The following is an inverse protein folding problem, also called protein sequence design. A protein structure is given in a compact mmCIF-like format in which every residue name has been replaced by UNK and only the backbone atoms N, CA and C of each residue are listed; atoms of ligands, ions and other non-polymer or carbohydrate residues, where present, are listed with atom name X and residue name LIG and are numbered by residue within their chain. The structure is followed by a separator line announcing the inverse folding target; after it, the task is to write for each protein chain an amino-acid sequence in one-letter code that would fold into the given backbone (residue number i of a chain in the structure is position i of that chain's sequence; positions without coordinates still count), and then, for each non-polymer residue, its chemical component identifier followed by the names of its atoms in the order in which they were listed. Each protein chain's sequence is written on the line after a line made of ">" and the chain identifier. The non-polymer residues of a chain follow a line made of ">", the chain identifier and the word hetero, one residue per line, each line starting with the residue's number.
data_IF_331090500601
#
_entry.id   IF_331090500601
#
_cell.length_a   1.000
_cell.length_b   1.000
_cell.length_c   1.000
_cell.angle_alpha   90.00
_cell.angle_beta   90.00
_cell.angle_gamma   90.00
#
_symmetry.space_group_name_H-M   'P 1'
#
loop_
_entity.id
_entity.type
_entity.pdbx_description
1 polymer ?
#
# COMPACT_ATOMS: atom_id res chain seq x y z
N UNK A 1 0.55 9.38 -14.73
CA UNK A 1 1.34 7.74 -14.96
C UNK A 1 2.81 7.82 -15.28
N UNK A 2 3.09 8.17 -16.54
CA UNK A 2 4.07 8.61 -17.25
C UNK A 2 4.46 9.66 -17.11
N UNK A 3 5.84 10.43 -16.94
CA UNK A 3 6.63 11.67 -17.06
C UNK A 3 6.97 12.25 -18.11
N UNK A 4 7.47 10.88 -19.00
CA UNK A 4 8.07 11.99 -20.22
C UNK A 4 7.96 10.45 -21.11
N UNK A 5 8.18 10.87 -22.21
CA UNK A 5 8.00 10.01 -23.54
C UNK A 5 9.08 10.65 -24.49
N UNK A 6 10.25 10.07 -25.07
CA UNK A 6 10.85 10.54 -25.35
C UNK A 6 11.73 9.72 -26.86
N UNK A 7 12.14 10.36 -28.00
CA UNK A 7 12.69 10.19 -29.02
C UNK A 7 14.21 10.67 -28.99
N UNK A 8 15.40 9.57 -29.35
CA UNK A 8 16.56 10.08 -29.64
C UNK A 8 17.15 8.83 -30.95
N UNK A 9 17.65 10.03 -31.21
CA UNK A 9 17.91 9.98 -32.52
C UNK A 9 19.47 8.94 -32.71
N UNK A 10 20.07 7.80 -33.51
CA UNK A 10 21.48 7.30 -33.56
C UNK A 10 22.23 7.81 -33.35
N UNK A 11 22.69 8.83 -32.52
CA UNK A 11 23.95 9.70 -32.01
C UNK A 11 23.68 9.43 -30.29
N UNK A 12 22.69 10.01 -29.94
CA UNK A 12 21.68 9.55 -28.06
C UNK A 12 21.37 11.09 -28.06
N UNK A 13 21.05 12.14 -28.66
CA UNK A 13 20.45 13.11 -28.59
C UNK A 13 18.85 12.85 -28.63
N UNK A 14 18.36 13.68 -27.74
CA UNK A 14 17.01 13.98 -27.94
C UNK A 14 16.30 14.54 -29.02
N UNK A 15 15.62 14.43 -30.02
CA UNK A 15 15.26 14.66 -30.54
C UNK A 15 13.29 14.95 -31.04
N UNK A 16 13.15 14.60 -29.83
CA UNK A 16 11.36 14.64 -29.92
C UNK A 16 11.39 14.12 -27.71
N UNK A 17 10.55 15.19 -27.29
CA UNK A 17 10.62 14.73 -25.96
C UNK A 17 9.53 15.31 -25.36
N UNK A 18 7.97 14.59 -25.23
CA UNK A 18 6.96 15.36 -24.38
C UNK A 18 7.04 14.53 -22.99
N UNK A 19 6.39 15.90 -22.19
CA UNK A 19 6.44 15.19 -20.86
C UNK A 19 4.85 15.82 -20.77
N UNK A 20 4.69 15.44 -19.02
CA UNK A 20 3.48 15.79 -18.43
C UNK A 20 3.28 17.33 -18.42
N UNK A 21 4.35 18.47 -19.07
CA UNK A 21 3.74 20.06 -18.84
C UNK A 21 3.63 20.41 -20.51
N UNK A 22 3.82 19.17 -21.39
CA UNK A 22 3.99 19.40 -22.99
C UNK A 22 4.82 19.01 -24.18
N UNK A 23 5.07 19.51 -25.19
CA UNK A 23 6.46 19.18 -25.94
C UNK A 23 7.37 20.49 -25.11
N UNK A 24 8.79 19.41 -25.03
CA UNK A 24 9.91 20.10 -24.73
C UNK A 24 10.67 20.74 -25.82
N UNK A 25 11.20 22.25 -25.44
CA UNK A 25 11.83 23.01 -26.19
C UNK A 25 12.95 22.39 -26.97
N UNK A 26 14.05 23.04 -27.68
CA UNK A 26 15.13 22.74 -27.96
C UNK A 26 16.13 23.46 -26.20
N UNK A 27 16.02 23.39 -26.40
CA UNK A 27 17.08 23.89 -24.68
C UNK A 27 16.97 22.58 -23.79
N UNK A 28 15.80 22.00 -24.03
CA UNK A 28 15.14 21.31 -23.04
C UNK A 28 15.69 19.77 -23.68
N UNK A 29 16.40 19.52 -24.56
CA UNK A 29 16.65 18.59 -25.13
C UNK A 29 17.94 18.07 -24.69
N UNK A 30 18.28 16.87 -24.02
CA UNK A 30 19.21 16.30 -23.77
C UNK A 30 20.39 15.46 -24.48
N UNK A 31 21.96 15.35 -24.69
CA UNK A 31 22.37 14.48 -25.50
C UNK A 31 22.74 13.20 -24.83
N UNK A 32 21.59 12.07 -24.38
CA UNK A 32 22.08 10.61 -23.52
C UNK A 32 23.35 10.01 -24.01
N UNK A 33 24.19 10.35 -25.21
CA UNK A 33 25.06 10.03 -25.33
C UNK A 33 26.12 9.48 -23.47
N UNK A 34 25.98 10.68 -23.63
CA UNK A 34 27.19 10.87 -22.15
C UNK A 34 26.05 10.76 -21.07
N UNK A 35 25.94 9.56 -20.03
CA UNK A 35 25.25 9.40 -19.18
C UNK A 35 24.88 10.30 -18.17
N UNK A 36 26.13 10.90 -17.67
CA UNK A 36 25.94 12.26 -16.64
C UNK A 36 25.33 13.02 -17.09
N UNK A 37 24.39 13.63 -18.61
CA UNK A 37 23.24 14.37 -18.84
C UNK A 37 22.14 13.86 -18.19
N UNK A 38 22.07 12.70 -18.15
CA UNK A 38 21.03 12.31 -17.04
C UNK A 38 20.41 13.12 -15.99
N UNK A 39 18.97 13.03 -15.79
CA UNK A 39 18.31 13.37 -14.52
C UNK A 39 18.40 13.65 -13.32
N UNK A 40 18.80 12.15 -13.11
CA UNK A 40 18.94 11.41 -12.11
C UNK A 40 20.17 10.98 -11.42
N UNK A 41 21.40 11.62 -12.15
CA UNK A 41 22.87 11.69 -12.70
C UNK A 41 22.75 10.73 -13.70
N UNK A 42 23.95 9.43 -13.70
CA UNK A 42 24.19 8.60 -14.64
C UNK A 42 23.33 7.83 -15.09
N UNK A 43 22.58 7.89 -15.86
CA UNK A 43 21.61 7.05 -16.64
C UNK A 43 22.07 6.66 -17.95
N UNK A 44 22.62 5.53 -18.12
CA UNK A 44 22.96 4.78 -19.25
C UNK A 44 22.32 4.04 -20.14
N UNK A 45 21.10 4.26 -20.02
CA UNK A 45 19.69 3.66 -21.10
C UNK A 45 19.73 3.61 -22.29
N UNK A 46 20.49 4.85 -22.60
CA UNK A 46 20.47 4.79 -24.08
C UNK A 46 21.33 3.99 -24.99
N UNK A 47 22.47 3.73 -24.23
CA UNK A 47 23.81 2.77 -24.52
C UNK A 47 23.46 1.60 -24.19
N UNK A 48 22.03 1.47 -23.26
CA UNK A 48 22.35 -0.24 -23.06
C UNK A 48 21.15 -0.50 -23.78
N UNK A 49 20.01 0.04 -24.72
CA UNK A 49 19.12 0.28 -25.17
C UNK A 49 19.93 -0.29 -27.25
N UNK A 50 20.43 0.69 -27.23
CA UNK A 50 21.36 0.54 -28.52
C UNK A 50 21.66 -0.55 -29.15
N UNK A 51 22.06 -1.28 -28.02
CA UNK A 51 23.02 -3.03 -27.75
C UNK A 51 21.78 -4.05 -28.13
N UNK A 52 20.58 -3.53 -27.67
CA UNK A 52 19.15 -4.38 -28.15
C UNK A 52 19.00 -4.88 -29.09
N UNK A 53 18.36 -6.23 -29.83
CA UNK A 53 17.95 -6.53 -30.85
C UNK A 53 16.60 -5.86 -30.88
N UNK A 54 15.92 -5.98 -32.49
CA UNK A 54 14.51 -5.69 -32.54
C UNK A 54 13.68 -6.52 -31.74
N UNK A 55 12.78 -5.59 -30.74
CA UNK A 55 11.59 -6.45 -29.88
C UNK A 55 11.95 -6.42 -28.72
N UNK A 56 13.63 -6.44 -28.17
CA UNK A 56 13.79 -6.60 -26.91
C UNK A 56 13.64 -4.81 -26.24
N UNK A 57 13.90 -4.84 -24.89
CA UNK A 57 13.79 -3.50 -24.65
C UNK A 57 14.28 -3.38 -23.13
N UNK A 58 15.46 -1.93 -22.66
CA UNK A 58 15.57 -2.30 -21.35
C UNK A 58 14.77 -1.40 -20.65
N UNK A 59 14.81 -2.11 -19.29
CA UNK A 59 13.91 -1.79 -17.86
C UNK A 59 15.34 -0.96 -17.06
N UNK A 60 15.27 0.29 -16.45
CA UNK A 60 16.44 -0.07 -15.26
C UNK A 60 15.87 0.15 -14.35
N UNK A 61 16.64 0.04 -13.08
CA UNK A 61 16.43 0.64 -11.98
C UNK A 61 15.77 1.58 -11.71
N UNK A 62 15.11 1.93 -10.12
CA UNK A 62 14.41 3.44 -9.63
C UNK A 62 15.41 4.52 -9.70
N UNK A 63 15.26 5.54 -10.54
CA UNK A 63 16.03 6.14 -10.17
C UNK A 63 15.42 7.66 -9.61
N UNK A 64 15.96 8.34 -8.64
CA UNK A 64 15.07 9.56 -8.03
C UNK A 64 15.92 10.29 -6.69
N UNK A 65 15.22 11.59 -6.34
CA UNK A 65 15.72 12.19 -5.51
C UNK A 65 15.59 12.14 -4.02
N UNK A 66 16.42 11.23 -2.48
CA UNK A 66 15.89 11.15 -1.59
C UNK A 66 15.30 12.11 -1.11
N UNK A 67 14.27 11.84 0.05
CA UNK A 67 13.68 12.11 0.86
C UNK A 67 14.06 12.27 2.21
N UNK A 68 14.82 13.22 2.84
CA UNK A 68 15.18 12.81 4.67
C UNK A 68 13.95 12.77 5.40
N UNK A 69 14.07 12.19 6.71
CA UNK A 69 13.45 12.07 7.82
C UNK A 69 12.26 13.49 8.08
N UNK A 70 12.75 14.49 7.90
CA UNK A 70 12.15 15.94 8.10
C UNK A 70 11.48 16.71 6.99
N UNK A 71 12.35 16.31 5.94
CA UNK A 71 11.33 16.82 4.75
C UNK A 71 10.21 15.64 4.46
N UNK A 72 10.18 14.35 4.81
CA UNK A 72 9.09 13.91 5.03
C UNK A 72 7.99 14.38 5.78
N UNK A 73 8.01 14.69 6.83
CA UNK A 73 7.40 14.91 8.21
C UNK A 73 6.89 16.46 7.88
N UNK A 74 7.71 17.13 6.45
CA UNK A 74 7.25 18.02 6.53
C UNK A 74 6.18 18.26 5.23
N UNK A 75 5.41 16.90 4.57
CA UNK A 75 5.25 16.46 3.75
C UNK A 75 5.72 16.61 2.07
N UNK A 76 6.76 16.43 1.87
CA UNK A 76 7.43 16.11 1.05
C UNK A 76 7.67 14.38 0.53
N UNK A 77 7.29 14.23 -0.66
CA UNK A 77 7.31 12.67 -1.19
C UNK A 77 8.38 12.32 -1.82
N UNK A 78 8.77 10.97 -2.07
CA UNK A 78 9.82 10.64 -2.63
C UNK A 78 9.34 11.06 -3.94
N UNK A 79 11.00 11.07 -4.84
CA UNK A 79 9.92 11.70 -6.19
C UNK A 79 11.43 10.70 -7.28
N UNK A 80 10.59 9.92 -8.07
CA UNK A 80 11.85 9.14 -8.87
C UNK A 80 11.47 8.43 -10.20
N UNK A 81 11.45 7.61 -11.22
CA UNK A 81 11.28 7.60 -12.40
C UNK A 81 11.88 5.62 -12.44
N UNK A 82 11.29 5.18 -13.13
CA UNK A 82 11.79 3.84 -13.80
C UNK A 82 11.75 3.84 -15.50
N UNK A 83 13.19 3.87 -15.97
CA UNK A 83 13.46 4.55 -17.62
C UNK A 83 12.99 2.90 -17.88
N UNK A 84 11.88 2.91 -19.30
CA UNK A 84 12.27 1.92 -20.25
C UNK A 84 12.76 2.90 -21.37
N UNK A 85 13.36 2.03 -22.15
CA UNK A 85 13.85 1.74 -23.36
C UNK A 85 14.06 1.21 -24.00
N UNK A 86 13.80 1.28 -25.66
CA UNK A 86 13.48 0.27 -26.70
C UNK A 86 14.28 1.13 -28.42
N UNK A 87 15.29 -0.33 -28.31
CA UNK A 87 15.81 0.53 -30.05
C UNK A 87 14.84 0.21 -31.23
N UNK A 88 14.58 1.61 -32.15
CA UNK A 88 14.19 1.52 -33.04
C UNK A 88 14.77 1.22 -34.15
N UNK A 89 14.40 0.91 -35.58
CA UNK A 89 14.87 0.20 -36.65
C UNK A 89 14.46 0.66 -37.68
N UNK A 90 14.96 0.56 -38.78
CA UNK A 90 14.60 1.44 -40.10
C UNK A 90 15.06 0.36 -41.16
N UNK A 91 14.89 0.57 -42.40
CA UNK A 91 15.15 0.34 -43.49
C UNK A 91 16.83 0.21 -43.48
N UNK A 92 17.34 0.97 -43.29
CA UNK A 92 19.33 1.18 -43.01
C UNK A 92 19.85 0.53 -41.73
N UNK A 93 18.71 0.30 -40.78
CA UNK A 93 19.18 -0.72 -39.28
C UNK A 93 18.86 0.39 -38.49
N UNK A 94 19.93 0.68 -37.24
CA UNK A 94 19.37 1.45 -36.20
C UNK A 94 19.01 2.86 -36.33
N UNK A 95 17.88 3.19 -36.01
CA UNK A 95 17.92 4.60 -36.34
C UNK A 95 17.44 5.78 -34.93
N UNK A 96 17.22 4.34 -33.56
CA UNK A 96 17.66 5.70 -32.68
C UNK A 96 16.64 4.49 -31.49
N UNK A 97 16.44 5.29 -30.47
CA UNK A 97 15.93 4.65 -29.44
C UNK A 97 14.30 5.56 -28.86
N UNK A 98 13.25 4.76 -28.46
CA UNK A 98 12.32 5.09 -27.51
C UNK A 98 12.29 4.84 -26.17
N UNK A 99 12.66 6.32 -25.56
CA UNK A 99 12.36 6.03 -23.98
C UNK A 99 11.08 6.83 -23.27
N UNK A 100 10.75 5.88 -22.14
CA UNK A 100 9.67 6.29 -21.23
C UNK A 100 10.07 6.26 -19.87
N UNK A 101 9.73 7.06 -19.65
CA UNK A 101 9.95 7.07 -17.96
C UNK A 101 8.48 7.08 -17.36
N UNK A 102 8.51 5.91 -16.10
CA UNK A 102 7.22 6.01 -15.70
C UNK A 102 7.90 6.11 -14.43
N UNK A 103 6.16 7.15 -13.52
CA UNK A 103 6.44 7.79 -12.46
C UNK A 103 6.11 6.90 -11.19
N UNK A 104 7.49 7.54 -10.69
CA UNK A 104 7.63 6.03 -9.51
C UNK A 104 6.64 6.04 -8.63
N UNK A 105 5.78 7.26 -8.62
CA UNK A 105 4.64 7.16 -7.39
C UNK A 105 3.37 6.54 -8.08
N UNK A 106 3.22 5.75 -9.08
CA UNK A 106 2.42 5.04 -9.65
C UNK A 106 3.05 3.56 -8.88
N UNK A 107 3.89 3.36 -8.86
CA UNK A 107 4.13 2.09 -8.70
C UNK A 107 4.18 2.05 -6.63
N UNK A 108 4.24 3.00 -6.02
CA UNK A 108 4.70 3.22 -4.64
C UNK A 108 2.77 2.92 -4.41
N UNK A 109 1.50 3.55 -4.99
CA UNK A 109 0.34 3.30 -4.95
C UNK A 109 -0.03 2.11 -4.56
N UNK A 110 0.67 0.94 -4.83
CA UNK A 110 0.42 -0.25 -4.74
C UNK A 110 0.96 -0.92 -3.33
N UNK A 111 1.91 -0.45 -2.67
CA UNK A 111 2.47 -0.71 -1.73
C UNK A 111 1.66 0.27 -0.39
N UNK A 112 2.46 2.02 -0.54
CA UNK A 112 2.11 2.82 0.52
C UNK A 112 0.76 3.20 1.21
N UNK A 113 0.04 2.51 0.51
CA UNK A 113 -1.61 2.84 1.00
C UNK A 113 -2.40 1.93 1.34
N UNK A 114 -1.51 0.43 1.56
CA UNK A 114 -2.09 -0.87 1.80
C UNK A 114 -1.94 -1.29 2.84
N UNK A 115 -3.15 -1.09 3.94
CA UNK A 115 -2.79 -1.76 5.52
C UNK A 115 -3.48 -3.18 5.64
N UNK A 116 -2.84 -4.32 5.71
CA UNK A 116 -2.88 -5.75 5.19
C UNK A 116 -4.10 -5.80 6.09
N UNK A 117 -4.35 -5.35 7.59
CA UNK A 117 -5.62 -5.87 8.53
C UNK A 117 -6.87 -4.74 7.66
N UNK A 118 -6.55 -4.12 7.11
CA UNK A 118 -7.91 -3.25 6.00
C UNK A 118 -8.15 -3.81 4.72
N UNK A 119 -8.55 -5.06 4.82
CA UNK A 119 -8.97 -5.69 3.06
C UNK A 119 -9.76 -4.92 2.16
N UNK A 120 -10.04 -3.61 2.57
CA UNK A 120 -11.34 -2.67 1.99
C UNK A 120 -10.81 -1.25 1.63
N UNK A 121 -10.05 -1.10 2.43
CA UNK A 121 -9.43 0.67 2.17
C UNK A 121 -8.48 0.54 0.89
N UNK A 122 -8.36 1.09 0.10
CA UNK A 122 -7.84 1.18 -1.27
C UNK A 122 -6.55 2.29 -1.25
N UNK A 123 -6.39 2.92 -0.55
CA UNK A 123 -6.02 4.23 -0.22
C UNK A 123 -6.35 4.47 1.19
N UNK A 124 -5.19 3.92 2.21
CA UNK A 124 -5.79 4.32 3.66
C UNK A 124 -4.34 4.96 3.84
N UNK A 125 -4.23 5.68 5.15
CA UNK A 125 -2.80 6.52 5.57
C UNK A 125 -2.78 5.39 6.44
N UNK A 126 -0.93 4.66 6.00
CA UNK A 126 -0.49 4.11 6.58
C UNK A 126 0.60 4.99 7.52
N UNK A 127 0.54 3.89 8.82
CA UNK A 127 1.65 4.71 10.05
C UNK A 127 2.57 3.42 10.11
N UNK A 128 3.81 3.62 9.83
CA UNK A 128 4.94 2.86 9.18
C UNK A 128 4.80 2.42 11.22
N UNK A 129 5.01 3.07 11.92
CA UNK A 129 5.20 2.55 13.44
C UNK A 129 4.28 1.57 13.95
N UNK A 130 3.09 1.13 13.04
CA UNK A 130 1.89 -0.06 13.18
C UNK A 130 2.22 -1.04 12.76
N UNK A 131 4.20 -0.79 12.20
CA UNK A 131 4.24 -2.60 11.54
C UNK A 131 3.09 -3.25 10.98
N UNK A 132 2.13 -2.26 10.01
CA UNK A 132 1.23 -3.21 9.27
C UNK A 132 1.10 -2.12 7.79
N UNK A 133 2.03 -2.44 7.61
CA UNK A 133 2.00 -2.24 5.64
C UNK A 133 2.34 -3.35 4.61
N UNK A 134 2.49 -2.44 3.63
CA UNK A 134 3.51 -2.79 2.36
C UNK A 134 4.58 -2.74 1.95
N UNK A 135 5.42 -3.27 1.21
CA UNK A 135 6.78 -2.77 1.01
C UNK A 135 7.27 -3.13 0.12
N UNK A 136 8.08 -2.52 -0.70
CA UNK A 136 8.66 -3.77 -2.21
C UNK A 136 10.35 -3.53 -1.96
N UNK A 137 11.11 -4.69 -2.36
CA UNK A 137 12.07 -4.76 -2.23
C UNK A 137 12.83 -5.06 -3.39
N UNK A 138 13.91 -4.50 -3.88
CA UNK A 138 14.49 -4.97 -5.28
C UNK A 138 15.78 -6.09 -4.88
N UNK A 139 16.12 -6.58 -6.51
CA UNK A 139 17.10 -7.94 -6.15
C UNK A 139 18.31 -7.85 -5.46
N UNK A 140 18.65 -6.02 -5.34
CA UNK A 140 20.37 -6.07 -5.00
C UNK A 140 19.79 -5.73 -3.09
N UNK A 141 18.59 -5.87 -2.48
CA UNK A 141 17.95 -5.88 -1.22
C UNK A 141 17.73 -4.06 -1.21
N UNK A 142 17.86 -3.34 -2.17
CA UNK A 142 17.48 -2.27 -1.61
C UNK A 142 15.96 -1.85 -1.50
N UNK A 143 15.69 -1.13 -0.58
CA UNK A 143 14.11 -0.62 -0.32
C UNK A 143 13.78 0.03 -1.30
N UNK A 144 12.70 -0.10 -2.03
CA UNK A 144 12.45 0.42 -3.56
C UNK A 144 10.47 1.17 -2.96
N UNK A 145 9.66 0.16 -2.38
CA UNK A 145 8.95 1.24 -1.58
C UNK A 145 8.65 1.19 -0.25
N UNK A 146 8.38 1.94 0.43
CA UNK A 146 8.24 2.15 2.01
C UNK A 146 7.46 2.92 2.10
N UNK A 147 6.24 2.90 3.32
CA UNK A 147 5.23 4.01 3.95
C UNK A 147 5.83 5.33 4.69
N UNK A 148 7.40 4.82 4.80
CA UNK A 148 8.51 5.85 5.46
C UNK A 148 9.36 6.04 4.12
N UNK A 149 9.52 6.82 3.49
CA UNK A 149 9.58 7.04 2.26
C UNK A 149 11.28 7.22 2.26
N UNK A 150 11.21 7.85 3.71
CA UNK A 150 13.10 8.11 3.71
C UNK A 150 14.15 7.31 4.13
N UNK A 151 12.92 6.01 4.32
CA UNK A 151 13.81 4.36 4.06
C UNK A 151 14.42 4.41 2.30
N UNK A 152 13.57 5.26 1.15
CA UNK A 152 13.94 4.56 -0.20
C UNK A 152 15.15 5.33 -0.58
N UNK A 153 16.26 4.84 -1.55
CA UNK A 153 17.29 5.23 -1.87
C UNK A 153 17.57 6.01 -2.62
N UNK A 154 18.21 6.90 -3.34
CA UNK A 154 17.97 7.92 -4.23
C UNK A 154 19.40 8.92 -3.92
N UNK A 155 19.65 9.83 -4.77
CA UNK A 155 20.52 10.78 -4.85
C UNK A 155 19.74 12.41 -3.67
N UNK A 156 21.50 12.52 -3.11
CA UNK A 156 21.14 13.44 -2.21
C UNK A 156 20.97 14.96 -3.00
N UNK A 157 20.84 16.04 -2.27
CA UNK A 157 21.08 17.55 -2.76
C UNK A 157 22.08 17.54 -3.29
N UNK A 158 22.98 17.11 -3.28
CA UNK A 158 24.79 17.05 -4.41
C UNK A 158 24.69 15.97 -5.40
N UNK A 159 23.88 15.64 -5.44
CA UNK A 159 23.58 14.89 -6.69
C UNK A 159 24.44 12.98 -6.45
N UNK A 160 24.55 12.79 -5.26
CA UNK A 160 25.31 11.56 -5.09
C UNK A 160 24.45 10.49 -4.30
N UNK A 161 24.62 9.22 -4.74
CA UNK A 161 23.71 8.17 -3.99
C UNK A 161 23.49 8.78 -2.62
N UNK A 162 22.58 8.59 -1.67
CA UNK A 162 22.51 8.89 -0.15
C UNK A 162 23.08 7.27 0.81
N UNK A 163 23.94 7.51 1.54
CA UNK A 163 24.40 6.20 2.44
C UNK A 163 23.74 5.22 2.63
N UNK A 164 23.91 3.63 2.58
CA UNK A 164 23.10 3.34 2.93
C UNK A 164 23.28 2.50 4.23
N UNK A 165 22.59 2.23 5.36
CA UNK A 165 22.29 1.85 6.43
C UNK A 165 23.02 0.66 6.70
N UNK A 166 23.93 0.65 7.66
CA UNK A 166 24.38 -0.71 8.44
C UNK A 166 24.87 -0.78 10.21
N UNK A 167 24.83 -1.46 10.34
CA UNK A 167 25.47 -2.25 11.72
C UNK A 167 26.24 -0.62 12.93
N UNK A 168 26.97 0.26 11.53
CA UNK A 168 27.77 1.30 11.81
C UNK A 168 27.37 2.31 11.95
N UNK A 169 26.31 3.10 10.63
CA UNK A 169 26.12 4.05 10.58
C UNK A 169 24.74 4.31 10.95
N UNK A 170 24.03 3.33 11.26
CA UNK A 170 22.07 3.27 11.74
C UNK A 170 21.85 4.19 12.62
N UNK A 171 22.47 4.50 13.80
CA UNK A 171 22.32 5.73 14.73
C UNK A 171 22.14 6.56 14.25
N UNK A 172 23.09 7.06 13.31
CA UNK A 172 23.73 8.17 12.92
C UNK A 172 22.77 8.65 11.77
N UNK A 173 22.62 8.03 10.71
CA UNK A 173 21.60 8.11 9.28
C UNK A 173 20.06 8.13 9.95
N UNK A 174 19.37 7.57 11.03
CA UNK A 174 18.31 7.20 11.58
C UNK A 174 18.21 8.65 12.18
N UNK A 175 18.24 9.06 12.72
CA UNK A 175 18.42 10.53 13.38
C UNK A 175 18.82 11.54 12.37
N UNK A 176 19.66 11.35 11.43
CA UNK A 176 19.20 13.06 10.48
C UNK A 176 18.56 12.16 9.10
N UNK A 177 18.17 10.87 9.07
CA UNK A 177 17.19 10.25 8.20
C UNK A 177 17.83 10.71 6.94
N UNK A 178 18.93 10.86 6.98
CA UNK A 178 19.78 10.86 5.38
C UNK A 178 20.40 9.48 5.10
N UNK A 179 19.86 8.10 5.47
CA UNK A 179 20.46 7.16 4.85
C UNK A 179 19.01 6.10 3.91
N UNK A 180 19.40 5.08 3.35
CA UNK A 180 18.37 4.59 2.64
C UNK A 180 18.87 3.08 3.26
N UNK A 181 17.41 1.95 3.53
CA UNK A 181 17.94 0.53 3.50
C UNK A 181 17.81 -0.04 2.38
N UNK A 182 18.58 -0.94 3.62
CA UNK A 182 19.11 -2.41 2.37
C UNK A 182 18.80 -3.31 3.11
N UNK A 183 17.90 -4.37 3.05
CA UNK A 183 17.38 -5.69 4.02
C UNK A 183 18.69 -6.56 4.27
N UNK A 184 19.46 -6.53 3.21
CA UNK A 184 20.95 -7.54 3.33
C UNK A 184 21.77 -6.65 4.57
N UNK A 185 21.90 -5.76 4.30
CA UNK A 185 22.57 -4.93 5.77
C UNK A 185 21.76 -5.13 7.37
N UNK A 186 20.57 -5.47 7.07
CA UNK A 186 19.48 -5.03 8.30
C UNK A 186 19.81 -6.57 9.44
N UNK A 187 20.63 -7.21 8.97
CA UNK A 187 20.65 -8.15 9.63
C UNK A 187 21.09 -8.22 11.28
N UNK A 188 21.34 -7.33 11.49
CA UNK A 188 21.85 -6.65 13.06
C UNK A 188 20.47 -6.34 13.74
N UNK A 189 19.10 -5.98 13.40
CA UNK A 189 18.21 -5.57 13.42
C UNK A 189 17.51 -6.75 13.67
N UNK A 190 16.98 -7.51 12.32
CA UNK A 190 16.06 -8.29 11.93
C UNK A 190 16.97 -9.10 11.22
N UNK A 191 17.44 -10.50 12.26
CA UNK A 191 18.15 -11.39 11.26
C UNK A 191 17.44 -12.34 10.07
N UNK A 192 16.00 -12.16 10.52
CA UNK A 192 14.89 -12.94 9.13
C UNK A 192 14.89 -11.86 7.62
N UNK A 193 15.26 -10.73 7.17
CA UNK A 193 15.03 -9.94 6.64
C UNK A 193 16.30 -10.16 5.11
N UNK A 194 17.31 -10.61 5.79
CA UNK A 194 18.53 -11.24 4.69
C UNK A 194 18.27 -12.81 4.51
N UNK A 195 17.28 -13.50 5.44
CA UNK A 195 16.79 -14.90 4.84
C UNK A 195 15.67 -14.86 4.24
N UNK A 196 14.81 -13.94 4.49
CA UNK A 196 13.43 -13.84 3.83
C UNK A 196 13.96 -13.35 2.17
N UNK A 197 14.81 -12.12 2.00
CA UNK A 197 15.39 -11.90 0.64
C UNK A 197 16.15 -12.85 -0.30
N UNK A 198 17.34 -13.66 0.66
CA UNK A 198 17.46 -14.79 -0.18
C UNK A 198 16.57 -15.90 -0.88
N UNK A 199 15.71 -16.39 -0.09
CA UNK A 199 14.50 -17.10 -0.19
C UNK A 199 13.52 -16.27 -1.58
N UNK A 200 13.49 -15.33 -1.73
CA UNK A 200 12.26 -14.50 -2.44
C UNK A 200 13.52 -14.25 -3.73
N UNK A 201 14.34 -14.31 -3.79
CA UNK A 201 15.76 -13.60 -4.78
C UNK A 201 15.65 -15.62 -5.34
N UNK A 202 15.53 -16.81 -4.85
CA UNK A 202 15.27 -17.89 -5.17
C UNK A 202 14.29 -18.41 -6.04
N UNK A 203 13.46 -17.51 -6.24
CA UNK A 203 11.69 -17.68 -6.90
C UNK A 203 10.78 -18.00 -5.83
N UNK A 204 11.49 -18.14 -4.22
CA UNK A 204 10.25 -18.58 -4.00
C UNK A 204 9.51 -17.78 -3.31
N UNK A 205 7.68 -17.80 -2.92
CA UNK A 205 7.21 -17.15 -1.80
C UNK A 205 6.79 -17.50 -0.67
N UNK A 206 6.28 -17.22 0.28
CA UNK A 206 5.53 -17.51 1.82
C UNK A 206 5.53 -16.49 2.64
N UNK A 207 5.58 -17.08 4.34
CA UNK A 207 5.59 -16.45 5.39
C UNK A 207 6.39 -16.93 6.53
N UNK A 208 6.47 -15.75 7.51
CA UNK A 208 6.88 -16.13 9.00
C UNK A 208 6.22 -15.42 9.79
N UNK A 209 6.32 -16.31 11.00
CA UNK A 209 6.05 -15.59 12.24
C UNK A 209 6.93 -15.55 13.39
N UNK A 210 8.04 -14.35 13.74
CA UNK A 210 8.67 -14.46 14.51
C UNK A 210 8.68 -13.04 15.87
N UNK A 211 9.50 -13.17 16.33
CA UNK A 211 9.66 -12.18 17.88
C UNK A 211 10.50 -10.95 17.25
N UNK A 212 10.35 -9.71 17.13
CA UNK A 212 11.18 -8.73 17.36
C UNK A 212 10.88 -7.53 18.72
N UNK A 213 11.74 -7.10 19.24
CA UNK A 213 11.48 -6.34 20.23
C UNK A 213 10.75 -6.44 20.67
N UNK A 214 10.11 -7.55 21.36
CA UNK A 214 9.02 -8.21 22.05
C UNK A 214 7.67 -8.04 21.37
N UNK A 215 7.82 -7.78 19.86
CA UNK A 215 6.34 -7.91 19.39
C UNK A 215 6.31 -9.46 18.36
N UNK A 216 5.16 -9.87 18.24
CA UNK A 216 5.31 -10.87 17.18
C UNK A 216 4.66 -10.38 15.71
N UNK A 217 6.05 -10.32 15.39
CA UNK A 217 5.31 -9.80 13.58
C UNK A 217 5.44 -11.28 12.99
N UNK A 218 4.36 -11.32 12.06
CA UNK A 218 3.94 -11.55 11.27
C UNK A 218 4.11 -11.10 9.39
N UNK A 219 4.95 -11.84 8.62
CA UNK A 219 5.80 -11.13 7.35
C UNK A 219 5.32 -12.46 6.63
N UNK A 220 4.40 -11.47 5.75
CA UNK A 220 4.55 -12.75 3.93
C UNK A 220 5.45 -11.69 2.83
N UNK A 221 5.83 -12.63 2.17
CA UNK A 221 6.15 -12.10 0.89
C UNK A 221 6.30 -13.26 -0.27
N UNK A 222 6.03 -12.05 -1.50
CA UNK A 222 5.93 -12.72 -2.58
C UNK A 222 7.31 -12.23 -4.07
N UNK A 223 7.78 -13.21 -4.46
CA UNK A 223 8.84 -12.91 -5.90
C UNK A 223 7.96 -12.43 -6.51
N UNK A 224 8.28 -11.67 -7.32
CA UNK A 224 8.20 -10.70 -8.93
C UNK A 224 8.82 -11.78 -9.94
N UNK A 225 8.04 -12.24 -10.07
CA UNK A 225 9.02 -13.05 -11.64
C UNK A 225 9.18 -11.95 -12.99
N UNK A 226 9.82 -11.28 -12.93
CA UNK A 226 9.82 -9.88 -14.09
C UNK A 226 10.98 -10.29 -14.19
N UNK A 227 11.32 -11.38 -15.98
CA UNK A 227 12.76 -11.29 -16.19
C UNK A 227 12.73 -10.71 -17.88
N UNK A 228 13.57 -9.55 -17.96
CA UNK A 228 13.60 -9.00 -19.12
C UNK A 228 14.49 -7.87 -18.99
N UNK A 229 15.40 -7.31 -19.37
CA UNK A 229 16.11 -6.26 -19.60
C UNK A 229 17.28 -7.00 -18.96
N UNK A 230 17.63 -6.09 -17.62
CA UNK A 230 18.70 -6.84 -16.12
C UNK A 230 17.98 -7.49 -15.73
N UNK A 231 17.06 -8.15 -15.41
CA UNK A 231 16.34 -8.98 -14.93
C UNK A 231 16.42 -9.82 -14.60
N UNK A 232 17.13 -10.82 -14.24
CA UNK A 232 17.92 -12.38 -14.62
C UNK A 232 16.38 -13.49 -13.59
N UNK A 233 16.68 -14.31 -14.06
CA UNK A 233 15.87 -15.88 -13.22
C UNK A 233 17.25 -16.23 -12.18
N UNK A 234 16.71 -16.67 -11.13
CA UNK A 234 15.70 -16.64 -10.42
C UNK A 234 15.38 -15.33 -9.93
N UNK A 235 15.82 -14.50 -9.64
CA UNK A 235 15.76 -13.10 -8.80
C UNK A 235 14.97 -12.42 -9.06
N UNK A 236 14.47 -12.10 -10.24
CA UNK A 236 13.35 -11.40 -10.94
C UNK A 236 13.94 -9.98 -10.93
N UNK A 237 12.22 -8.87 -10.70
CA UNK A 237 12.24 -7.65 -10.20
C UNK A 237 12.82 -7.29 -8.70
N UNK A 238 12.64 -8.42 -7.83
CA UNK A 238 12.73 -8.51 -6.41
C UNK A 238 11.37 -9.16 -5.74
N UNK A 239 10.97 -8.69 -4.91
CA UNK A 239 9.88 -8.78 -3.90
C UNK A 239 8.98 -7.99 -3.32
N UNK A 240 7.61 -7.99 -2.81
CA UNK A 240 6.89 -7.36 -2.38
C UNK A 240 6.82 -8.37 -0.55
N UNK A 241 7.05 -7.66 0.24
CA UNK A 241 6.59 -8.03 1.19
C UNK A 241 5.36 -7.18 1.69
N UNK A 242 4.55 -7.63 3.29
CA UNK A 242 3.42 -7.71 4.28
C UNK A 242 3.83 -7.80 5.48
N UNK A 243 3.28 -6.72 6.32
CA UNK A 243 4.34 -6.82 7.47
C UNK A 243 2.99 -6.52 8.61
N UNK A 244 2.86 -7.57 9.62
CA UNK A 244 1.58 -7.26 10.39
C UNK A 244 2.18 -7.69 11.71
N UNK A 245 2.12 -6.58 13.17
CA UNK A 245 1.88 -6.67 14.13
C UNK A 245 1.09 -7.26 14.71
N UNK A 246 1.37 -8.63 14.87
CA UNK A 246 0.46 -9.54 15.30
C UNK A 246 -0.92 -9.57 16.68
N UNK A 247 0.67 -8.65 17.58
CA UNK A 247 -0.23 -8.60 19.36
C UNK A 247 -1.02 -7.54 18.93
N UNK A 248 -1.08 -6.10 18.17
CA UNK A 248 -1.59 -5.03 18.07
C UNK A 248 -2.58 -5.44 17.96
N UNK A 249 -3.02 -6.26 16.41
CA UNK A 249 -3.85 -6.40 15.53
C UNK A 249 -5.00 -7.71 16.88
N UNK A 250 -4.11 -8.59 17.44
CA UNK A 250 -5.06 -9.21 18.37
C UNK A 250 -5.92 -8.37 19.36
N UNK A 251 -4.83 -7.61 19.72
CA UNK A 251 -5.55 -6.38 21.03
C UNK A 251 -7.08 -5.41 20.75
N UNK A 252 -6.98 -4.84 19.06
CA UNK A 252 -7.69 -4.59 18.30
C UNK A 252 -9.06 -5.18 18.41
N UNK A 253 -8.18 -6.28 17.86
CA UNK A 253 -10.01 -7.56 17.52
C UNK A 253 -10.88 -7.45 19.07
N UNK A 254 -9.82 -7.60 19.85
CA UNK A 254 -10.65 -8.34 21.21
C UNK A 254 -11.22 -6.95 21.58
N UNK A 255 -10.71 -5.98 21.29
CA UNK A 255 -11.34 -4.57 21.66
C UNK A 255 -12.36 -4.37 21.08
N UNK A 256 -12.30 -4.69 20.01
CA UNK A 256 -13.99 -4.53 18.83
C UNK A 256 -14.72 -5.39 19.24
N UNK A 257 -14.46 -7.07 19.74
CA UNK A 257 -15.28 -8.01 19.97
C UNK A 257 -16.01 -7.91 21.72
N UNK A 258 -14.79 -7.06 22.26
CA UNK A 258 -15.57 -6.20 24.08
C UNK A 258 -16.63 -5.32 23.27
N UNK A 259 -16.45 -4.43 22.47
CA UNK A 259 -17.65 -3.80 22.16
C UNK A 259 -18.75 -4.12 21.50
N UNK A 260 -18.65 -5.13 20.76
CA UNK A 260 -19.68 -5.95 20.11
C UNK A 260 -20.60 -6.16 21.26
N UNK A 261 -19.66 -7.24 22.58
CA UNK A 261 -20.14 -7.80 23.45
C UNK A 261 -21.23 -6.80 24.22
N UNK A 262 -20.84 -5.81 24.53
CA UNK A 262 -21.27 -4.35 25.54
C UNK A 262 -22.51 -3.93 24.85
N UNK A 263 -22.59 -3.72 23.16
CA UNK A 263 -23.89 -3.57 22.53
C UNK A 263 -24.92 -4.51 22.38
N UNK A 264 -24.80 -5.54 22.42
CA UNK A 264 -25.55 -6.51 22.19
C UNK A 264 -26.41 -6.83 24.09
N UNK A 265 -25.54 -6.85 25.11
CA UNK A 265 -25.84 -6.73 26.48
C UNK A 265 -26.50 -5.91 26.54
N UNK A 266 -26.25 -3.99 25.84
CA UNK A 266 -27.16 -3.31 26.05
C UNK A 266 -28.75 -3.24 25.07
N UNK A 267 -28.52 -4.09 24.01
CA UNK A 267 -29.61 -4.20 23.13
C UNK A 267 -30.57 -5.87 23.58
N UNK A 268 -30.27 -6.78 24.31
CA UNK A 268 -30.90 -7.31 25.16
C UNK A 268 -31.66 -6.99 26.64
N UNK A 269 -31.11 -6.25 27.28
CA UNK A 269 -31.51 -5.64 28.34
C UNK A 269 -32.59 -4.77 28.10
N UNK A 270 -32.48 -3.61 27.02
CA UNK A 270 -33.43 -2.85 25.82
C UNK A 270 -34.69 -3.36 25.33
N UNK A 271 -34.23 -4.82 24.89
CA UNK A 271 -35.28 -5.60 24.43
C UNK A 271 -36.13 -6.64 25.28
N UNK A 272 -35.77 -7.08 26.70
CA UNK A 272 -36.25 -7.28 27.80
C UNK A 272 -37.34 -6.23 28.16
N UNK A 273 -36.80 -4.80 28.47
CA UNK A 273 -38.13 -4.12 28.53
C UNK A 273 -38.93 -3.52 27.72
N UNK A 274 -38.73 -3.73 26.49
CA UNK A 274 -39.53 -3.27 25.56
C UNK A 274 -40.70 -4.69 25.62
N UNK A 275 -40.31 -5.53 26.04
CA UNK A 275 -41.24 -6.87 25.67
C UNK A 275 -42.05 -7.23 27.40
N UNK A 276 -41.31 -6.60 28.44
CA UNK A 276 -42.05 -6.40 29.79
C UNK A 276 -43.41 -5.01 29.58
N UNK A 277 -43.13 -4.13 29.10
CA UNK A 277 -43.51 -3.40 28.72
C UNK A 277 -45.07 -3.18 27.76
N UNK A 278 -44.74 -3.91 26.82
CA UNK A 278 -45.89 -4.66 25.69
C UNK A 278 -46.63 -5.26 26.62
N UNK A 279 -46.25 -6.68 27.27
CA UNK A 279 -46.86 -7.36 28.08
C UNK A 279 -47.79 -6.65 29.24
N UNK A 280 -47.45 -5.64 29.87
CA UNK A 280 -48.27 -4.86 30.77
C UNK A 280 -49.27 -4.27 29.83
N UNK A 281 -48.55 -3.41 28.59
CA UNK A 281 -50.07 -2.46 27.93
C UNK A 281 -50.91 -3.63 27.63
N UNK A 282 -50.81 -5.12 26.89
CA UNK A 282 -51.84 -6.08 26.39
C UNK A 282 -52.37 -6.18 27.89
N UNK A 283 -52.04 -6.64 28.89
CA UNK A 283 -52.73 -7.19 29.73
C UNK A 283 -53.79 -5.88 30.47
N UNK A 284 -53.42 -4.77 30.67
CA UNK A 284 -54.24 -3.74 30.50
C UNK A 284 -54.81 -3.12 29.64
N UNK A 285 -55.17 -3.93 28.40
CA UNK A 285 -56.05 -3.28 27.23
C UNK A 285 -57.44 -4.87 27.55
N UNK A 286 -56.58 -5.69 28.02
CA UNK A 286 -57.62 -6.67 28.00
C UNK A 286 -58.37 -6.72 29.42
N UNK A 287 -58.11 -6.07 30.36
CA UNK A 287 -58.93 -5.70 31.64
C UNK A 287 -59.75 -4.62 31.09
N UNK A 288 -59.46 -4.17 30.49
CA UNK A 288 -60.42 -2.30 29.94
C UNK A 288 -61.82 -3.52 29.01
N UNK A 289 -61.62 -4.77 28.02
CA UNK A 289 -62.09 -4.99 27.40
C UNK A 289 -62.86 -5.81 28.04
N UNK A 290 -62.56 -6.66 29.24
CA UNK A 290 -63.03 -7.41 29.81
C UNK A 290 -64.28 -6.40 31.12
N UNK A 291 -64.29 -5.69 31.20
CA UNK A 291 -64.86 -4.40 32.34
C UNK A 291 -65.73 -3.99 31.39
N UNK A 292 -65.72 -3.85 29.60
CA UNK A 292 -66.54 -2.91 28.72
C UNK A 292 -67.69 -4.51 28.30
N UNK A 293 -67.13 -5.85 28.32
CA UNK A 293 -68.22 -6.80 28.46
C UNK A 293 -68.60 -6.90 29.41
N UNK A 294 -68.33 -7.06 30.30
CA UNK A 294 -69.31 -7.32 31.72
C UNK A 294 -70.19 -6.33 31.92
N UNK A 295 -69.94 -5.24 31.92
CA UNK A 295 -71.09 -4.02 31.74
C UNK A 295 -72.24 -4.04 30.65
N UNK A 296 -71.82 -4.72 29.42
CA UNK A 296 -72.78 -4.75 28.42
C UNK A 296 -73.48 -5.94 28.87
N UNK A 297 -72.86 -7.01 29.61
CA UNK A 297 -74.01 -8.19 29.97
C UNK A 297 -74.87 -7.65 31.02
N UNK A 298 -74.27 -7.21 31.75
CA UNK A 298 -75.12 -6.52 32.72
C UNK A 298 -76.37 -5.81 32.07
N UNK A 299 -76.27 -4.51 30.93
CA UNK A 299 -76.84 -4.02 30.68
C UNK A 299 -78.01 -4.52 30.24
N UNK A 300 -77.92 -5.57 29.05
CA UNK A 300 -78.74 -6.50 28.96
C UNK A 300 -80.11 -7.22 29.63
N UNK A 301 -79.02 -7.76 30.61
CA UNK A 301 -80.24 -8.48 31.75
C UNK A 301 -80.96 -7.41 32.17
N UNK A 302 -80.67 -6.62 32.84
CA UNK A 302 -81.59 -5.57 33.52
C UNK A 302 -82.43 -5.03 32.74
N UNK A 303 -82.60 -5.14 31.17
CA UNK A 303 -83.83 -4.99 30.13
C UNK A 303 -84.70 -5.85 29.67
N UNK A 304 -84.47 -6.95 30.81
CA UNK A 304 -85.37 -8.57 30.81
C UNK A 304 -86.74 -7.71 30.54
N UNK A 305 -88.13 -7.94 29.87
CA UNK A 305 -89.26 -7.09 30.29
C UNK A 305 -90.19 -8.69 31.11
N UNK A 306 -90.38 -8.03 32.12
CA UNK A 306 -91.18 -8.88 33.19
C UNK A 306 -92.71 -9.42 32.17
N UNK A 307 -92.47 -10.37 31.32
CA UNK A 307 -93.76 -11.03 30.70
C UNK A 307 -94.94 -10.80 31.67
N UNK A 308 -95.73 -10.14 31.45
CA UNK A 308 -97.21 -10.21 31.96
C UNK A 308 -97.78 -11.58 31.58
N UNK A 309 -97.98 -12.63 32.51
CA UNK A 309 -98.87 -13.69 32.28
C UNK A 309 -100.19 -13.43 32.92
N UNK A 310 -101.29 -12.41 32.37
CA UNK A 310 -102.35 -12.65 32.52
C UNK A 310 -102.95 -14.05 31.22
N UNK A 311 -103.76 -15.09 32.82
CA UNK A 311 -104.70 -15.70 32.47
C UNK A 311 -105.17 -16.13 31.03
#
# INVERSE_FOLDING_TARGET
>A
VYREIAFLDKTGKEALKVTVDGVASQEQLRDMSNPANGEYGEEDYFLRAKELAPGEFYMGNLVGMHVTKQEFEAGKQFSGIIRMAAPVFDSSGFAGVVAMSLDYRHVMEFTDHLVPTEPGMVFAKVNPEDMNYTFLVGRDGSMLTHPAQYFIGGLGADKNPVPVMDDKNFNDLVKSGEGSMNVLNMGFMDENLPKIHALAASGKSGSFTYTIDNKRIFIAYAHIPFYGSVYSKPEGYGWVGMMVDIDKYHKLSEDKVKDIQLKVERWQKSSIVVVFVSLILLFVIALILARGLYRSIQKREGKAPLGDYED
#
